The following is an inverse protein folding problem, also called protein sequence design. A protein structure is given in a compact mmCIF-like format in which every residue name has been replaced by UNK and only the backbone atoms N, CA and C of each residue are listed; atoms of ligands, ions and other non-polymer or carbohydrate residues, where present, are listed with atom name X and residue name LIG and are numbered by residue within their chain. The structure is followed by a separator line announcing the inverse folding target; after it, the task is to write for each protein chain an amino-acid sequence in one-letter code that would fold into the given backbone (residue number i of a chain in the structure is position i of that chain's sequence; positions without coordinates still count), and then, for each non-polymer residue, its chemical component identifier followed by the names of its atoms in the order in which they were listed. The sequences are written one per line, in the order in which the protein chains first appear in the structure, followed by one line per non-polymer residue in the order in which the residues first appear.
data_IF_782470143588
#
_entry.id   IF_782470143588
#
_cell.length_a   1.000
_cell.length_b   1.000
_cell.length_c   1.000
_cell.angle_alpha   90.00
_cell.angle_beta   90.00
_cell.angle_gamma   90.00
#
_symmetry.space_group_name_H-M   'P 1'
#
loop_
_entity.id
_entity.type
_entity.pdbx_description
1 polymer ?
#
# COMPACT_ATOMS: atom_id res chain seq x y z
N UNK A 1 -13.31 -9.47 -21.55
CA UNK A 1 -13.32 -8.14 -21.30
C UNK A 1 -11.88 -7.48 -20.64
N UNK A 2 -11.80 -6.68 -22.13
CA UNK A 2 -10.20 -5.60 -21.64
C UNK A 2 -10.70 -4.52 -20.95
N UNK A 3 -10.40 -4.60 -19.80
CA UNK A 3 -10.15 -4.16 -18.50
C UNK A 3 -8.87 -2.97 -18.75
N UNK A 4 -9.37 -1.76 -19.04
CA UNK A 4 -8.09 -0.31 -19.02
C UNK A 4 -7.71 -0.12 -17.48
N UNK A 5 -6.83 -0.62 -17.19
CA UNK A 5 -5.95 -1.10 -15.55
C UNK A 5 -5.90 0.98 -15.89
N UNK A 6 -6.50 1.94 -14.87
CA UNK A 6 -6.28 2.86 -14.60
C UNK A 6 -5.69 2.94 -12.63
N UNK A 7 -4.70 3.41 -12.62
CA UNK A 7 -3.97 3.34 -11.00
C UNK A 7 -4.83 4.51 -10.36
N UNK A 8 -5.68 4.06 -9.32
CA UNK A 8 -6.04 4.83 -8.25
C UNK A 8 -5.26 5.57 -7.60
N UNK A 9 -5.12 6.50 -7.02
CA UNK A 9 -4.41 7.12 -5.89
C UNK A 9 -5.31 6.83 -4.64
N UNK A 10 -4.38 5.89 -3.86
CA UNK A 10 -5.39 5.63 -2.63
C UNK A 10 -4.46 6.12 -1.45
N UNK A 11 -5.18 6.62 -0.16
CA UNK A 11 -4.64 6.60 1.07
C UNK A 11 -4.18 5.89 2.39
N UNK A 12 -3.76 5.44 2.98
CA UNK A 12 -4.01 4.66 4.04
C UNK A 12 -3.00 4.88 5.37
N UNK A 13 -2.98 4.02 6.19
CA UNK A 13 -2.02 4.44 7.82
C UNK A 13 -1.48 3.00 7.92
N UNK A 14 0.18 2.87 8.24
CA UNK A 14 0.66 2.01 8.75
C UNK A 14 0.38 1.48 10.10
N UNK A 15 -0.18 0.16 9.46
CA UNK A 15 -0.74 -0.22 11.04
C UNK A 15 0.72 -1.25 11.85
N UNK A 16 1.60 -1.91 10.55
CA UNK A 16 2.79 -2.41 11.17
C UNK A 16 3.35 -3.01 10.37
N UNK A 17 4.46 -3.04 11.48
CA UNK A 17 6.34 -3.20 10.76
C UNK A 17 6.53 -4.13 10.86
N UNK A 18 7.55 -4.91 10.28
CA UNK A 18 7.80 -5.87 9.94
C UNK A 18 9.53 -5.80 9.77
N UNK A 19 10.60 -7.08 9.78
CA UNK A 19 11.78 -7.04 8.80
C UNK A 19 11.59 -6.90 7.58
N UNK A 20 10.55 -7.05 6.74
CA UNK A 20 10.20 -7.54 5.40
C UNK A 20 9.56 -6.85 5.18
N UNK A 21 8.94 -5.82 5.32
CA UNK A 21 7.64 -4.99 4.97
C UNK A 21 7.01 -4.71 6.17
N UNK A 22 5.97 -3.94 5.55
CA UNK A 22 4.61 -3.27 6.03
C UNK A 22 3.16 -3.42 5.84
N UNK A 23 2.24 -3.29 7.00
CA UNK A 23 0.76 -3.62 6.29
C UNK A 23 -0.05 -2.37 6.76
N UNK A 24 -0.71 -1.90 5.63
CA UNK A 24 -1.40 -0.53 5.47
C UNK A 24 -3.03 -0.88 5.46
N UNK A 25 -3.30 -0.16 6.60
CA UNK A 25 -4.51 -0.28 6.46
C UNK A 25 -5.07 1.02 5.52
N UNK A 26 -6.08 0.56 4.35
CA UNK A 26 -6.76 1.35 3.52
C UNK A 26 -7.70 2.10 4.31
N UNK A 27 -7.69 3.37 4.02
CA UNK A 27 -8.56 4.41 4.33
C UNK A 27 -10.14 3.80 3.90
N UNK A 28 -11.22 4.57 4.70
CA UNK A 28 -12.21 3.56 3.67
C UNK A 28 -12.96 2.57 4.06
N UNK A 29 -11.78 1.44 4.96
CA UNK A 29 -12.25 -0.01 5.13
C UNK A 29 -12.44 -0.74 4.01
N UNK A 30 -11.30 -0.28 3.25
CA UNK A 30 -11.32 -1.19 2.28
C UNK A 30 -10.36 -2.37 1.86
N UNK A 31 -9.98 -2.81 3.43
CA UNK A 31 -8.65 -3.86 3.44
C UNK A 31 -7.38 -3.09 4.34
N UNK A 32 -6.75 -4.32 3.85
CA UNK A 32 -4.95 -4.15 4.38
C UNK A 32 -4.39 -4.54 3.61
N UNK A 33 -3.34 -3.84 2.87
CA UNK A 33 -2.40 -3.86 1.72
C UNK A 33 -0.96 -4.23 2.89
N UNK A 34 -0.52 -5.79 2.02
CA UNK A 34 0.81 -6.12 2.80
C UNK A 34 1.95 -5.47 1.97
N UNK A 35 2.86 -4.47 1.93
CA UNK A 35 4.16 -4.49 1.21
C UNK A 35 5.36 -4.22 1.69
N UNK A 36 6.13 -5.33 1.02
CA UNK A 36 7.61 -5.60 1.26
C UNK A 36 8.44 -3.96 1.25
N UNK A 37 9.29 -4.17 2.16
CA UNK A 37 10.08 -2.41 2.36
C UNK A 37 10.69 -2.04 1.22
N UNK A 38 11.02 -2.83 0.35
CA UNK A 38 11.33 -2.08 -1.26
C UNK A 38 10.23 -1.57 -1.75
N UNK A 39 9.35 -1.32 -1.26
CA UNK A 39 8.28 -0.48 -2.05
C UNK A 39 7.80 0.27 -1.72
N UNK A 40 8.52 0.59 -0.43
CA UNK A 40 7.98 1.82 0.04
C UNK A 40 9.06 2.79 -0.06
N UNK A 41 8.91 4.38 -0.36
CA UNK A 41 9.51 5.26 -0.80
C UNK A 41 9.48 6.40 0.12
N UNK A 42 10.37 6.46 0.78
CA UNK A 42 10.24 7.31 1.88
C UNK A 42 12.39 8.12 2.32
N UNK A 43 12.21 9.11 2.78
CA UNK A 43 13.10 9.62 3.14
C UNK A 43 13.29 9.85 4.96
N UNK A 44 12.31 8.87 5.15
CA UNK A 44 12.00 9.31 7.30
C UNK A 44 11.84 7.95 7.42
N UNK A 45 12.61 7.85 8.97
CA UNK A 45 12.26 6.09 9.76
C UNK A 45 10.64 5.73 9.27
N UNK A 46 10.25 4.69 9.21
CA UNK A 46 8.96 4.21 9.01
C UNK A 46 8.10 3.77 10.80
N UNK A 47 7.32 4.89 10.99
CA UNK A 47 6.67 4.51 12.03
C UNK A 47 5.25 4.06 12.25
N UNK A 48 4.66 3.36 13.31
CA UNK A 48 2.76 3.31 13.22
C UNK A 48 2.06 4.40 13.28
N UNK A 49 1.44 4.38 12.59
CA UNK A 49 -0.06 5.58 12.41
C UNK A 49 0.66 6.18 11.31
N UNK A 50 2.06 6.21 10.76
CA UNK A 50 2.00 7.18 9.73
C UNK A 50 0.94 7.13 8.46
N UNK A 51 0.60 8.20 7.94
CA UNK A 51 -0.09 8.18 6.41
C UNK A 51 0.84 8.15 5.40
N UNK A 52 0.39 7.35 4.34
CA UNK A 52 0.57 7.03 3.06
C UNK A 52 -0.11 7.26 1.75
N UNK A 53 0.65 7.89 1.05
CA UNK A 53 -0.40 7.12 -0.27
C UNK A 53 0.68 6.67 -1.31
N UNK A 54 -0.51 6.01 -1.99
CA UNK A 54 0.06 4.48 -3.15
C UNK A 54 -0.73 4.51 -4.16
N UNK A 55 -0.72 4.14 -5.52
CA UNK A 55 -1.05 4.08 -6.51
C UNK A 55 -1.47 2.13 -6.78
N UNK A 56 -2.87 1.98 -6.50
CA UNK A 56 -3.13 0.57 -7.01
C UNK A 56 -3.34 -0.04 -7.93
N UNK A 57 -3.05 -1.10 -8.72
CA UNK A 57 -3.49 -1.81 -9.90
C UNK A 57 -3.45 -3.13 -9.35
N UNK A 58 -4.08 -3.89 -10.35
CA UNK A 58 -4.86 -5.13 -10.34
C UNK A 58 -4.00 -6.23 -10.91
N UNK A 59 -4.03 -6.91 -10.41
CA UNK A 59 -2.23 -7.65 -10.29
C UNK A 59 -3.32 -8.90 -11.49
N UNK A 60 -2.85 -9.09 -12.71
CA UNK A 60 -3.37 -10.48 -13.65
C UNK A 60 -2.82 -11.46 -13.72
N UNK A 61 -3.12 -12.56 -13.62
CA UNK A 61 -3.05 -13.67 -13.55
C UNK A 61 -2.70 -14.37 -15.01
N UNK A 62 -1.60 -15.17 -15.39
CA UNK A 62 -1.35 -15.43 -16.61
C UNK A 62 -1.75 -17.03 -16.64
#
# INVERSE_FOLDING_TARGET
MDVELQPLLLRGVIKEITEVGVRIGVNGRMGVLSLPLRCILTDKPLELGQECEFYLSYVNVL
#
